data_IF_717859418331
#
_entry.id   IF_717859418331
#
_cell.length_a   1.000
_cell.length_b   1.000
_cell.length_c   1.000
_cell.angle_alpha   90.00
_cell.angle_beta   90.00
_cell.angle_gamma   90.00
#
_symmetry.space_group_name_H-M   'P 1'
#
loop_
_entity.id
_entity.type
_entity.pdbx_description
1 polymer ?
#
# COMPACT_ATOMS: atom_id res chain seq x y z
N UNK A 1 21.62 15.31 -22.65
CA UNK A 1 20.16 15.43 -21.82
C UNK A 1 19.55 14.59 -21.14
N UNK A 2 19.96 14.49 -19.84
CA UNK A 2 19.46 12.94 -19.20
C UNK A 2 17.83 13.29 -19.29
N UNK A 3 17.04 11.80 -19.49
CA UNK A 3 15.86 12.17 -19.22
C UNK A 3 15.69 11.63 -17.59
N UNK A 4 14.94 12.39 -16.72
CA UNK A 4 14.56 12.31 -15.88
C UNK A 4 13.51 11.11 -15.87
N UNK A 5 14.05 10.11 -15.12
CA UNK A 5 12.96 9.06 -14.67
C UNK A 5 12.64 9.43 -13.73
N UNK A 6 11.39 9.71 -13.72
CA UNK A 6 10.46 10.09 -12.46
C UNK A 6 8.90 9.88 -12.97
N UNK A 7 7.95 9.15 -12.75
CA UNK A 7 6.43 9.52 -12.19
C UNK A 7 5.98 8.29 -11.21
N UNK A 8 6.03 8.79 -10.26
CA UNK A 8 4.71 8.22 -9.36
C UNK A 8 3.79 8.68 -8.69
N UNK A 9 2.19 8.42 -8.95
CA UNK A 9 1.46 8.62 -7.89
C UNK A 9 0.48 7.90 -7.82
N UNK A 10 0.94 6.97 -6.69
CA UNK A 10 -0.28 6.20 -5.82
C UNK A 10 0.87 6.25 -4.59
N UNK A 11 0.87 6.51 -3.63
CA UNK A 11 1.96 6.51 -2.54
C UNK A 11 1.55 5.33 -1.86
N UNK A 12 0.86 4.99 -2.00
CA UNK A 12 0.46 3.26 -1.55
C UNK A 12 1.44 2.16 -2.17
N UNK A 13 1.23 2.36 -3.70
CA UNK A 13 2.02 0.99 -4.07
C UNK A 13 3.67 1.28 -4.30
N UNK A 14 3.85 2.52 -3.30
CA UNK A 14 5.37 2.68 -2.53
C UNK A 14 6.14 1.39 -1.61
N UNK A 15 4.48 0.86 -0.98
CA UNK A 15 4.46 0.10 -0.05
C UNK A 15 4.83 -1.67 -0.74
N UNK A 16 6.07 -2.31 -0.45
CA UNK A 16 6.31 -3.46 -1.31
C UNK A 16 5.82 -4.87 -0.63
N UNK A 17 4.43 -5.57 -1.41
CA UNK A 17 3.79 -6.46 -0.91
C UNK A 17 4.29 -7.95 -0.86
N UNK A 18 4.91 -8.16 -2.37
CA UNK A 18 5.22 -9.26 -2.74
C UNK A 18 5.65 -10.52 -1.76
N UNK A 19 6.47 -10.27 -0.66
CA UNK A 19 6.87 -10.96 0.11
C UNK A 19 5.56 -11.56 0.96
N UNK A 20 4.38 -11.09 1.13
CA UNK A 20 3.18 -11.34 1.50
C UNK A 20 2.79 -12.58 1.03
N UNK A 21 2.01 -14.05 1.75
CA UNK A 21 1.16 -14.76 0.83
C UNK A 21 -0.13 -13.96 1.06
N UNK A 22 -1.36 -15.00 0.12
CA UNK A 22 -2.68 -14.05 0.27
C UNK A 22 -3.65 -14.19 1.18
N UNK A 23 -3.29 -15.12 2.49
CA UNK A 23 -3.62 -14.61 4.11
C UNK A 23 -3.12 -13.86 4.81
N UNK A 24 -1.61 -13.36 4.52
CA UNK A 24 -1.38 -11.91 4.98
C UNK A 24 -1.93 -10.91 4.22
N UNK A 25 -1.76 -10.65 3.33
CA UNK A 25 -2.43 -9.78 2.12
C UNK A 25 -3.83 -9.64 2.79
N UNK A 26 -4.62 -10.34 2.87
CA UNK A 26 -5.79 -9.90 3.44
C UNK A 26 -5.92 -9.22 4.92
N UNK A 27 -5.35 -9.64 5.60
CA UNK A 27 -5.05 -8.86 6.75
C UNK A 27 -4.39 -7.59 6.96
N UNK A 28 -3.39 -7.42 5.99
CA UNK A 28 -2.84 -5.85 5.95
C UNK A 28 -4.01 -5.17 4.92
N UNK A 29 -5.14 -6.30 4.19
CA UNK A 29 -5.93 -5.03 3.49
C UNK A 29 -7.25 -4.69 4.12
N UNK A 30 -7.44 -5.86 5.08
CA UNK A 30 -8.31 -5.54 6.14
C UNK A 30 -8.27 -4.58 7.65
N UNK A 31 -7.06 -4.32 7.40
CA UNK A 31 -6.03 -3.24 8.30
C UNK A 31 -6.38 -2.14 7.97
N UNK A 32 -6.05 -1.96 6.01
CA UNK A 32 -6.48 -1.00 5.98
C UNK A 32 -7.79 -0.23 5.60
N UNK A 33 -8.54 -1.74 5.44
CA UNK A 33 -9.94 -1.20 5.32
C UNK A 33 -10.64 -0.72 6.69
N UNK A 34 -10.03 -0.81 7.55
CA UNK A 34 -10.75 -0.36 8.70
C UNK A 34 -10.61 0.94 9.31
N UNK A 35 -9.28 1.61 8.52
CA UNK A 35 -9.34 3.03 8.65
C UNK A 35 -9.55 3.86 7.67
N UNK A 36 -9.91 2.85 6.73
CA UNK A 36 -10.72 3.96 5.55
C UNK A 36 -11.70 4.79 5.68
N UNK A 37 -11.59 6.18 5.21
CA UNK A 37 -12.28 7.81 5.91
C UNK A 37 -13.00 7.31 7.53
N UNK A 38 -12.16 6.74 8.38
CA UNK A 38 -12.02 7.00 10.04
C UNK A 38 -11.12 8.06 9.82
N UNK A 39 -11.47 8.57 11.33
CA UNK A 39 -10.95 9.46 12.32
C UNK A 39 -9.86 8.68 13.73
N UNK A 40 -9.82 7.60 13.35
CA UNK A 40 -8.93 6.47 13.92
C UNK A 40 -7.40 6.70 13.27
N UNK A 41 -6.47 6.15 14.64
CA UNK A 41 -5.09 6.01 13.70
C UNK A 41 -5.02 4.28 14.51
N UNK A 42 -6.05 3.57 15.22
CA UNK A 42 -5.70 2.12 16.07
C UNK A 42 -7.13 1.43 15.28
N UNK A 43 -6.79 0.16 15.04
CA UNK A 43 -7.54 -0.84 14.16
C UNK A 43 -7.28 -1.30 15.44
N UNK A 44 -8.68 -2.42 15.90
CA UNK A 44 -8.70 -3.36 16.97
C UNK A 44 -9.61 -4.57 16.09
N UNK A 45 -8.78 -5.84 15.49
CA UNK A 45 -9.59 -7.48 15.37
C UNK A 45 -9.14 -7.97 16.44
N UNK A 46 -10.36 -8.60 17.05
CA UNK A 46 -10.80 -9.71 17.69
C UNK A 46 -10.06 -11.01 16.74
N UNK A 47 -9.53 -12.19 17.67
CA UNK A 47 -9.30 -13.36 17.27
C UNK A 47 -10.00 -14.11 16.03
N UNK A 48 -11.12 -14.36 16.64
CA UNK A 48 -12.06 -14.72 15.70
C UNK A 48 -12.12 -14.16 14.12
N UNK A 49 -12.78 -12.79 13.77
CA UNK A 49 -12.17 -12.42 13.04
C UNK A 49 -10.89 -12.60 12.17
N UNK A 50 -9.78 -12.60 12.83
CA UNK A 50 -8.37 -13.23 12.43
C UNK A 50 -8.34 -14.35 12.08
N UNK A 51 -8.75 -15.34 13.06
CA UNK A 51 -8.89 -16.55 12.38
C UNK A 51 -9.83 -16.94 11.30
N UNK A 52 -10.69 -16.09 10.92
CA UNK A 52 -11.67 -16.20 9.45
C UNK A 52 -10.68 -15.53 8.57
N UNK A 53 -9.98 -14.53 8.62
CA UNK A 53 -8.71 -14.06 7.54
C UNK A 53 -7.81 -14.72 7.10
N UNK A 54 -7.11 -16.01 8.37
CA UNK A 54 -6.00 -16.36 7.72
C UNK A 54 -6.20 -17.61 7.65
N UNK A 55 -7.47 -18.19 7.11
CA UNK A 55 -8.03 -19.86 7.39
C UNK A 55 -7.28 -20.75 8.73
N UNK A 56 -7.21 -20.22 9.64
CA UNK A 56 -6.28 -20.82 11.00
C UNK A 56 -7.70 -21.71 11.33
N UNK A 57 -7.60 -23.03 11.32
CA UNK A 57 -8.62 -23.65 11.22
C UNK A 57 -8.93 -24.40 12.90
N UNK A 58 -10.07 -23.75 13.28
CA UNK A 58 -10.57 -24.20 14.50
C UNK A 58 -10.66 -25.67 14.75
N UNK A 59 -10.70 -26.61 13.68
CA UNK A 59 -11.07 -27.99 13.62
C UNK A 59 -9.85 -28.67 14.13
N UNK A 60 -9.00 -28.32 13.77
CA UNK A 60 -7.31 -28.65 14.70
C UNK A 60 -7.02 -28.34 15.46
N UNK A 61 -7.42 -27.44 16.47
CA UNK A 61 -6.31 -26.16 17.11
C UNK A 61 -7.89 -26.53 18.46
N UNK A 62 -8.30 -27.47 18.69
CA UNK A 62 -8.98 -27.00 20.14
C UNK A 62 -8.68 -27.12 21.34
N UNK A 63 -8.14 -26.70 21.86
CA UNK A 63 -7.77 -26.22 23.18
C UNK A 63 -6.47 -25.01 23.67
N UNK A 64 -6.45 -24.76 24.83
CA UNK A 64 -5.61 -23.60 25.49
C UNK A 64 -4.43 -23.49 24.91
N UNK A 65 -3.76 -24.48 24.50
CA UNK A 65 -2.89 -24.51 23.45
C UNK A 65 -2.80 -23.63 22.10
N UNK A 66 -4.35 -23.73 21.74
CA UNK A 66 -4.92 -22.79 19.98
C UNK A 66 -4.43 -20.95 20.29
N UNK A 67 -4.76 -21.08 21.45
CA UNK A 67 -4.37 -19.52 21.72
C UNK A 67 -3.06 -19.24 22.15
N UNK A 68 -2.50 -19.69 22.41
CA UNK A 68 -0.42 -19.24 22.72
C UNK A 68 0.09 -19.52 21.31
N UNK A 69 -0.39 -20.82 20.61
CA UNK A 69 0.23 -21.02 19.25
C UNK A 69 -0.46 -19.92 18.15
N UNK A 70 -1.96 -19.21 18.20
CA UNK A 70 -2.25 -17.96 17.62
C UNK A 70 -1.64 -17.18 17.90
N UNK A 71 -1.15 -16.88 19.11
CA UNK A 71 -0.35 -15.58 19.72
C UNK A 71 0.53 -15.32 18.57
N UNK A 72 1.52 -16.83 18.91
CA UNK A 72 3.41 -16.95 18.18
C UNK A 72 2.39 -16.70 16.56
N UNK A 73 1.83 -17.02 16.15
CA UNK A 73 1.36 -16.84 15.01
C UNK A 73 1.57 -15.11 14.64
N UNK A 74 0.04 -14.79 15.02
CA UNK A 74 0.36 -13.06 15.26
C UNK A 74 1.73 -12.55 15.44
N UNK A 75 2.69 -12.91 16.34
CA UNK A 75 3.35 -12.17 17.03
C UNK A 75 4.31 -12.39 15.19
N UNK A 76 4.91 -13.35 14.41
CA UNK A 76 5.57 -13.74 13.34
C UNK A 76 4.76 -12.91 12.21
N UNK A 77 3.76 -12.96 12.07
CA UNK A 77 2.97 -12.25 11.49
C UNK A 77 3.25 -10.47 11.49
N UNK A 78 3.43 -10.38 12.81
CA UNK A 78 3.61 -8.76 13.23
C UNK A 78 4.62 -8.31 12.45
N UNK A 79 5.55 -9.01 12.92
CA UNK A 79 6.79 -8.83 12.29
C UNK A 79 6.77 -8.67 10.82
N UNK A 80 6.85 -9.21 10.55
CA UNK A 80 6.37 -9.16 8.57
C UNK A 80 5.78 -7.91 8.56
N UNK A 81 4.22 -7.86 9.04
CA UNK A 81 3.52 -6.62 8.74
C UNK A 81 4.77 -5.04 8.88
N UNK A 82 5.48 -5.32 10.14
CA UNK A 82 5.70 -4.30 10.65
C UNK A 82 7.59 -4.22 9.28
N UNK A 83 7.35 -5.25 8.47
CA UNK A 83 8.45 -5.00 7.57
C UNK A 83 8.11 -4.16 6.15
N UNK A 84 6.49 -4.02 6.05
CA UNK A 84 6.24 -2.67 5.02
C UNK A 84 6.76 -1.60 5.37
N UNK A 85 7.18 -1.09 4.78
CA UNK A 85 8.13 0.47 4.51
C UNK A 85 7.93 0.73 3.13
N UNK A 86 7.44 2.46 3.38
CA UNK A 86 7.66 3.05 2.00
C UNK A 86 8.50 3.52 2.10
N UNK A 87 8.93 4.20 0.30
CA UNK A 87 9.85 4.97 0.25
C UNK A 87 9.43 6.59 -0.55
N UNK A 88 9.40 7.35 -0.31
CA UNK A 88 8.66 8.79 -0.85
C UNK A 88 9.89 9.26 -1.38
N UNK A 89 9.81 10.05 -2.97
CA UNK A 89 11.13 10.79 -2.92
C UNK A 89 10.56 11.87 -3.93
N UNK A 90 11.36 13.49 -3.35
CA UNK A 90 10.82 14.36 -4.52
C UNK A 90 11.50 14.29 -6.05
N UNK A 91 10.77 14.50 -6.73
CA UNK A 91 10.71 14.72 -8.43
C UNK A 91 12.18 14.92 -8.64
N UNK A 92 13.21 16.08 -7.39
CA UNK A 92 14.42 16.13 -8.00
C UNK A 92 15.66 15.03 -7.79
N UNK A 93 15.06 14.13 -7.02
CA UNK A 93 15.63 13.13 -6.16
C UNK A 93 16.57 13.20 -5.14
N UNK A 94 16.53 14.40 -4.65
CA UNK A 94 17.54 15.05 -3.34
C UNK A 94 16.68 14.79 -2.12
N UNK A 95 15.46 14.69 -1.98
CA UNK A 95 14.62 14.59 -0.54
C UNK A 95 14.41 12.89 -0.61
N UNK A 96 14.22 12.05 0.27
CA UNK A 96 14.10 10.75 0.45
C UNK A 96 13.73 10.68 1.85
N UNK A 97 11.73 10.38 1.87
CA UNK A 97 10.76 10.21 3.06
C UNK A 97 11.00 8.61 2.96
N UNK A 98 11.47 8.04 4.36
CA UNK A 98 11.59 6.76 4.45
C UNK A 98 10.44 6.75 6.06
N UNK A 99 9.44 5.89 5.28
CA UNK A 99 8.20 5.45 6.65
C UNK A 99 7.87 4.12 6.91
N UNK A 100 7.44 3.61 7.80
CA UNK A 100 6.59 2.56 8.18
C UNK A 100 5.45 2.49 8.40
N UNK A 101 4.04 2.06 7.81
CA UNK A 101 2.92 1.74 7.43
C UNK A 101 2.32 1.98 9.08
N UNK A 102 2.83 0.40 9.86
CA UNK A 102 2.45 0.09 10.69
C UNK A 102 3.20 0.09 12.11
N UNK A 103 3.79 1.07 12.60
CA UNK A 103 4.65 1.10 13.62
C UNK A 103 4.28 0.51 14.59
N UNK A 104 3.41 -0.08 15.46
CA UNK A 104 2.94 -1.23 16.66
C UNK A 104 1.86 -1.88 16.36
N UNK A 105 1.85 -2.87 16.89
CA UNK A 105 1.00 -4.09 17.02
C UNK A 105 1.02 -4.62 18.64
N UNK A 106 -0.05 -4.62 18.94
CA UNK A 106 -0.31 -5.41 20.23
C UNK A 106 -0.92 -6.47 20.41
N UNK A 107 -1.05 -7.29 20.58
CA UNK A 107 -1.31 -8.97 20.76
C UNK A 107 -1.94 -9.24 22.54
N UNK A 108 -3.01 -9.30 22.54
CA UNK A 108 -3.16 -9.83 23.91
C UNK A 108 -4.57 -10.68 23.98
N UNK A 109 -3.81 -11.88 23.96
CA UNK A 109 -4.47 -12.81 23.88
C UNK A 109 -4.69 -13.77 25.63
N UNK A 110 -4.49 -12.57 26.61
CA UNK A 110 -4.95 -12.56 28.16
C UNK A 110 -5.93 -12.57 28.30
N UNK A 111 -6.67 -11.52 27.95
CA UNK A 111 -7.84 -10.70 28.30
C UNK A 111 -8.99 -10.13 27.71
N UNK A 112 -8.20 -9.93 26.37
CA UNK A 112 -9.36 -9.71 25.42
C UNK A 112 -9.57 -10.07 23.87
N UNK A 113 -8.26 -11.27 23.28
CA UNK A 113 -8.35 -12.09 22.68
C UNK A 113 -8.41 -10.92 21.64
N UNK A 114 -7.18 -10.27 21.17
CA UNK A 114 -7.37 -8.91 20.71
C UNK A 114 -6.00 -8.45 19.48
N UNK A 115 -6.02 -7.91 18.48
CA UNK A 115 -5.01 -7.75 18.10
C UNK A 115 -5.23 -6.19 17.74
N UNK A 116 -4.40 -4.91 18.38
CA UNK A 116 -4.88 -3.80 17.95
C UNK A 116 -3.51 -3.42 16.83
N UNK A 117 -3.38 -2.51 16.14
CA UNK A 117 -2.17 -1.55 15.22
C UNK A 117 -2.60 -0.61 14.77
N UNK A 118 -1.62 0.19 15.39
CA UNK A 118 -1.33 1.52 15.25
C UNK A 118 -0.83 2.00 13.73
N UNK A 119 -1.94 3.05 12.94
CA UNK A 119 -1.15 3.63 11.78
C UNK A 119 -0.51 4.73 12.10
N UNK A 120 0.80 4.71 11.36
CA UNK A 120 1.36 6.05 11.23
C UNK A 120 0.76 7.06 11.09
N UNK A 121 0.73 7.99 11.70
CA UNK A 121 -0.28 8.91 11.10
C UNK A 121 -0.19 9.90 10.30
N UNK A 122 0.94 10.08 9.85
CA UNK A 122 1.87 11.17 8.69
C UNK A 122 1.40 10.60 7.26
N UNK A 123 1.21 9.09 7.18
CA UNK A 123 1.10 8.12 6.23
C UNK A 123 -0.26 7.67 6.08
N UNK A 124 -1.50 7.82 6.84
CA UNK A 124 -2.84 7.56 7.21
C UNK A 124 -3.48 7.96 5.97
N UNK A 125 -2.93 9.13 5.42
CA UNK A 125 -3.66 9.35 4.14
C UNK A 125 -3.51 7.85 2.97
N UNK A 126 -2.39 7.48 2.77
CA UNK A 126 -2.11 6.31 2.23
C UNK A 126 -3.13 4.79 2.38
N UNK A 127 -3.99 4.69 3.35
CA UNK A 127 -5.12 4.06 3.71
C UNK A 127 -6.49 4.54 2.73
N UNK A 128 -6.79 6.10 2.47
CA UNK A 128 -7.31 6.75 1.13
C UNK A 128 -7.14 6.04 0.12
N UNK A 129 -5.63 6.23 -1.01
CA UNK A 129 -5.24 6.18 -1.93
C UNK A 129 -5.55 4.60 -2.15
N UNK A 130 -5.57 3.49 -0.97
CA UNK A 130 -5.94 2.41 -0.91
C UNK A 130 -6.96 1.52 -1.85
N UNK A 131 -7.64 2.61 -2.18
CA UNK A 131 -8.50 2.01 -3.46
C UNK A 131 -7.67 1.48 -4.15
N UNK A 132 -7.62 0.02 -4.31
CA UNK A 132 -7.60 -0.57 -4.76
C UNK A 132 -8.03 -2.01 -5.27
N UNK A 133 -8.14 -2.12 -6.86
CA UNK A 133 -9.06 -2.92 -7.43
C UNK A 133 -10.46 -2.75 -7.47
N UNK A 134 -10.92 -2.45 -8.82
CA UNK A 134 -12.47 -2.53 -8.85
C UNK A 134 -12.48 -4.20 -9.13
N UNK A 135 -13.48 -4.78 -9.29
CA UNK A 135 -13.79 -6.35 -8.89
C UNK A 135 -12.90 -6.81 -9.91
N UNK A 136 -13.23 -6.70 -11.42
CA UNK A 136 -12.60 -6.64 -12.43
C UNK A 136 -10.99 -6.78 -12.81
N UNK A 137 -10.34 -6.01 -11.99
CA UNK A 137 -8.70 -5.68 -11.56
C UNK A 137 -8.78 -6.42 -10.90
N UNK A 138 -9.38 -6.90 -9.67
CA UNK A 138 -9.03 -8.13 -8.84
C UNK A 138 -8.81 -9.70 -9.26
N UNK A 139 -9.67 -10.05 -10.28
CA UNK A 139 -9.80 -11.33 -11.37
C UNK A 139 -8.41 -11.37 -12.15
N UNK A 140 -8.18 -10.41 -12.76
CA UNK A 140 -6.77 -10.28 -13.38
C UNK A 140 -5.12 -10.48 -12.39
N UNK A 141 -5.70 -9.66 -11.40
CA UNK A 141 -4.49 -10.10 -10.38
C UNK A 141 -4.44 -11.54 -9.77
N UNK A 142 -5.79 -12.56 -10.31
CA UNK A 142 -5.41 -13.58 -9.31
C UNK A 142 -5.09 -14.47 -10.38
N UNK A 143 -5.09 -14.07 -12.37
CA UNK A 143 -5.06 -15.02 -12.81
C UNK A 143 -3.58 -14.86 -13.10
N UNK A 144 -2.60 -14.14 -12.69
CA UNK A 144 -1.56 -13.93 -12.37
C UNK A 144 -0.41 -15.40 -11.96
N UNK A 145 0.09 -15.89 -12.28
CA UNK A 145 0.50 -17.48 -11.82
C UNK A 145 2.00 -17.02 -10.98
N UNK A 146 2.45 -15.49 -11.25
CA UNK A 146 4.29 -15.40 -10.64
C UNK A 146 3.45 -14.75 -9.49
N UNK A 147 3.97 -14.27 -8.44
CA UNK A 147 4.21 -13.21 -7.63
C UNK A 147 4.69 -11.92 -8.29
N UNK A 148 5.91 -12.09 -8.85
CA UNK A 148 6.34 -10.82 -9.59
C UNK A 148 5.49 -10.42 -10.38
N UNK A 149 4.73 -10.83 -11.10
CA UNK A 149 3.98 -10.74 -12.36
C UNK A 149 2.31 -10.32 -11.51
N UNK A 150 2.06 -10.68 -10.20
CA UNK A 150 0.92 -9.89 -9.43
C UNK A 150 1.39 -8.52 -9.10
N UNK A 151 2.78 -8.18 -8.29
CA UNK A 151 3.20 -7.00 -8.17
C UNK A 151 3.56 -6.06 -9.45
N UNK A 152 4.02 -6.49 -10.53
CA UNK A 152 4.18 -6.10 -12.00
C UNK A 152 2.62 -5.34 -12.25
N UNK A 153 1.70 -6.19 -12.54
CA UNK A 153 0.32 -5.84 -12.70
C UNK A 153 0.03 -4.59 -11.87
N UNK A 154 -0.08 -5.04 -10.69
CA UNK A 154 -0.43 -3.86 -9.97
C UNK A 154 0.29 -2.39 -9.66
N UNK A 155 1.82 -2.36 -9.92
CA UNK A 155 2.28 -0.95 -10.62
C UNK A 155 1.82 -0.69 -11.92
N UNK A 156 1.62 -1.38 -12.69
CA UNK A 156 1.71 -1.04 -13.96
C UNK A 156 0.25 -0.38 -14.37
N UNK A 157 -1.10 -1.30 -13.70
CA UNK A 157 -2.06 -0.57 -13.63
C UNK A 157 -2.42 0.38 -12.98
N UNK A 158 -1.50 1.13 -12.32
CA UNK A 158 -1.79 2.50 -11.75
C UNK A 158 -2.05 3.40 -12.66
N UNK A 159 -0.99 3.09 -14.49
CA UNK A 159 -0.65 3.95 -15.18
C UNK A 159 -1.66 3.60 -16.47
N UNK A 160 -2.92 2.85 -16.32
CA UNK A 160 -3.66 2.36 -16.99
C UNK A 160 -3.93 3.21 -18.35
N UNK A 161 -4.61 4.51 -17.64
CA UNK A 161 -4.40 5.96 -18.77
C UNK A 161 -3.89 6.74 -19.39
N UNK A 162 -2.19 6.60 -19.18
CA UNK A 162 -1.02 7.11 -19.55
C UNK A 162 -0.55 6.16 -20.62
N UNK A 163 -0.83 4.87 -20.29
CA UNK A 163 -0.21 4.23 -21.05
C UNK A 163 1.10 3.43 -21.07
N UNK A 164 2.06 3.98 -19.81
CA UNK A 164 3.30 3.89 -20.20
C UNK A 164 3.80 3.71 -19.03
N UNK A 165 5.12 3.26 -18.39
CA UNK A 165 5.71 3.39 -16.86
C UNK A 165 6.63 3.08 -16.91
N UNK A 166 7.45 3.98 -16.32
CA UNK A 166 8.84 4.13 -15.89
C UNK A 166 9.65 3.77 -14.73
N UNK A 167 10.58 3.14 -14.90
CA UNK A 167 11.11 2.79 -13.60
C UNK A 167 12.64 2.86 -13.70
N UNK A 168 13.44 3.42 -11.99
CA UNK A 168 14.64 3.24 -11.88
C UNK A 168 14.92 1.39 -11.62
N UNK A 169 16.42 0.96 -12.33
CA UNK A 169 16.55 -0.64 -11.57
C UNK A 169 15.93 -1.04 -9.87
N UNK A 170 17.16 0.39 -9.63
CA UNK A 170 16.98 0.15 -7.97
C UNK A 170 15.26 0.35 -7.58
N UNK A 171 14.69 1.31 -7.84
CA UNK A 171 13.62 1.57 -7.36
C UNK A 171 12.76 0.04 -7.41
N UNK A 172 12.86 -0.76 -9.05
CA UNK A 172 11.76 -1.43 -9.26
C UNK A 172 12.20 -2.88 -8.24
N UNK A 173 13.59 -3.28 -8.37
CA UNK A 173 14.70 -4.13 -7.56
C UNK A 173 13.58 -3.85 -5.71
N UNK A 174 13.23 -3.03 -5.36
CA UNK A 174 13.07 -2.27 -3.76
C UNK A 174 11.58 -2.98 -3.94
N UNK A 175 10.27 -2.21 -5.10
CA UNK A 175 9.28 -2.40 -5.15
C UNK A 175 8.48 -4.24 -5.61
N UNK A 176 9.69 -4.41 -6.11
CA UNK A 176 9.39 -6.26 -6.04
C UNK A 176 10.05 -7.14 -5.04
N UNK A 177 10.64 -6.63 -4.25
CA UNK A 177 11.52 -7.14 -3.29
C UNK A 177 12.64 -8.58 -3.61
N UNK A 178 12.90 -7.62 -4.60
CA UNK A 178 14.07 -8.39 -5.31
C UNK A 178 15.48 -8.88 -4.34
N UNK A 179 16.10 -9.81 -3.85
CA UNK A 179 17.32 -9.75 -3.51
C UNK A 179 18.73 -9.57 -3.62
N UNK A 180 19.16 -9.26 -2.96
CA UNK A 180 19.84 -8.41 -3.17
C UNK A 180 21.00 -9.09 -3.50
N UNK A 181 21.43 -10.46 -3.59
CA UNK A 181 22.17 -11.40 -4.00
C UNK A 181 22.17 -11.25 -6.16
N UNK A 182 20.32 -10.86 -6.85
CA UNK A 182 20.85 -11.44 -7.67
C UNK A 182 21.30 -10.19 -8.33
N UNK A 183 22.37 -10.61 -9.59
CA UNK A 183 22.85 -9.56 -10.37
C UNK A 183 21.36 -9.16 -10.80
N UNK A 184 21.43 -8.64 -12.31
CA UNK A 184 20.20 -7.68 -13.41
C UNK A 184 19.89 -8.94 -14.02
N UNK A 185 21.06 -10.07 -14.47
CA UNK A 185 20.27 -10.68 -15.75
C UNK A 185 19.77 -11.75 -14.71
N UNK A 186 19.92 -12.10 -13.43
CA UNK A 186 19.53 -12.86 -13.07
C UNK A 186 17.82 -12.17 -12.39
N UNK A 187 17.82 -10.93 -11.95
CA UNK A 187 16.71 -10.33 -12.03
C UNK A 187 15.90 -10.38 -13.21
N UNK A 188 16.47 -10.13 -14.68
CA UNK A 188 15.45 -9.97 -15.23
C UNK A 188 15.07 -11.67 -15.76
N UNK A 189 15.54 -12.67 -15.59
CA UNK A 189 15.33 -13.58 -15.81
C UNK A 189 14.09 -14.31 -14.84
N UNK A 190 14.30 -13.69 -13.60
CA UNK A 190 13.68 -14.54 -12.86
C UNK A 190 12.29 -13.70 -12.65
N UNK A 191 12.03 -12.25 -12.58
CA UNK A 191 10.82 -11.17 -12.61
C UNK A 191 10.38 -11.17 -13.93
N UNK A 192 10.40 -11.25 -15.46
CA UNK A 192 10.55 -11.14 -16.58
C UNK A 192 10.41 -13.06 -16.93
N UNK A 193 9.69 -13.70 -16.34
CA UNK A 193 10.13 -14.92 -16.37
C UNK A 193 8.94 -15.25 -17.40
N UNK A 194 8.80 -16.16 -18.92
CA UNK A 194 8.26 -16.28 -19.78
C UNK A 194 6.55 -16.44 -18.91
N UNK A 195 6.33 -17.21 -18.07
CA UNK A 195 5.23 -16.88 -17.27
C UNK A 195 4.94 -15.29 -16.88
N UNK A 196 5.41 -14.94 -16.41
CA UNK A 196 5.01 -13.19 -16.04
C UNK A 196 4.74 -12.43 -17.02
N UNK A 197 5.70 -12.80 -18.51
CA UNK A 197 5.46 -11.57 -19.26
C UNK A 197 4.15 -12.49 -20.00
N UNK A 198 3.77 -13.32 -20.17
CA UNK A 198 2.77 -14.29 -20.76
C UNK A 198 1.41 -13.43 -19.93
N UNK A 199 1.55 -13.99 -18.55
CA UNK A 199 0.05 -13.11 -17.83
C UNK A 199 -0.06 -11.54 -18.35
N UNK A 200 1.23 -10.96 -18.04
CA UNK A 200 1.18 -9.55 -18.20
C UNK A 200 0.48 -9.23 -20.42
N UNK A 201 0.84 -9.74 -21.01
CA UNK A 201 0.18 -9.54 -22.09
C UNK A 201 -1.04 -9.79 -22.16
N UNK A 202 -1.43 -10.63 -21.44
CA UNK A 202 -2.80 -10.96 -21.50
C UNK A 202 -3.59 -10.01 -20.95
N UNK A 203 -3.47 -9.27 -19.65
CA UNK A 203 -3.36 -8.44 -19.01
C UNK A 203 -3.61 -7.13 -19.86
N UNK A 204 -2.93 -6.42 -20.27
CA UNK A 204 -2.61 -5.33 -20.96
C UNK A 204 -1.94 -5.80 -22.65
N UNK A 205 -3.33 -4.96 -23.23
CA UNK A 205 -3.10 -4.61 -25.21
C UNK A 205 -1.92 -4.03 -24.96
N UNK A 206 -1.13 -4.60 -26.36
CA UNK A 206 0.27 -4.11 -27.18
C UNK A 206 1.27 -4.33 -25.73
N UNK A 207 1.26 -4.90 -24.83
CA UNK A 207 2.37 -4.40 -23.76
C UNK A 207 3.82 -5.09 -24.45
N UNK A 208 4.56 -4.21 -24.13
CA UNK A 208 6.01 -4.42 -24.34
C UNK A 208 6.89 -4.23 -22.93
N UNK A 209 8.13 -4.41 -22.53
CA UNK A 209 9.16 -4.38 -21.80
C UNK A 209 10.04 -3.72 -22.72
N UNK A 210 11.01 -2.34 -22.09
CA UNK A 210 12.47 -2.07 -22.73
C UNK A 210 12.72 -1.78 -21.87
N UNK A 211 14.49 -2.31 -21.52
CA UNK A 211 15.57 -1.75 -21.18
C UNK A 211 16.00 -0.80 -20.99
N UNK A 212 15.79 0.05 -20.42
CA UNK A 212 16.72 1.65 -20.44
C UNK A 212 18.33 1.19 -19.91
N UNK A 213 19.22 1.68 -20.93
CA UNK A 213 20.59 1.78 -20.76
C UNK A 213 21.14 3.29 -20.49
N UNK A 214 22.23 2.85 -19.63
CA UNK A 214 23.41 4.47 -19.31
C UNK A 214 24.20 4.63 -20.45
N UNK A 215 24.88 5.71 -20.41
CA UNK A 215 25.98 5.88 -21.62
C UNK A 215 26.81 5.93 -21.03
N UNK A 216 27.28 5.26 -20.21
CA UNK A 216 28.62 4.19 -19.15
C UNK A 216 29.18 3.47 -19.97
N UNK A 217 30.39 2.71 -19.79
CA UNK A 217 31.02 1.62 -20.23
C UNK A 217 30.37 0.36 -19.88
N UNK A 218 29.83 -0.46 -20.80
CA UNK A 218 29.31 -1.81 -21.04
C UNK A 218 27.46 -1.52 -20.93
N UNK A 219 27.40 -0.42 -21.02
CA UNK A 219 25.69 0.17 -21.14
C UNK A 219 24.99 -0.38 -20.33
N UNK A 220 25.08 -0.43 -18.93
CA UNK A 220 24.46 -0.54 -17.29
C UNK A 220 22.84 -0.19 -18.29
N UNK A 221 21.84 -0.90 -17.72
CA UNK A 221 20.41 -1.31 -17.49
C UNK A 221 20.67 -0.31 -16.12
N UNK A 222 20.02 0.95 -16.29
CA UNK A 222 19.57 1.79 -15.61
C UNK A 222 17.97 2.11 -15.13
N UNK A 223 17.24 1.35 -15.86
CA UNK A 223 16.04 1.29 -15.85
C UNK A 223 15.02 0.52 -16.45
N UNK A 224 13.93 0.52 -16.50
CA UNK A 224 12.58 -0.11 -17.39
C UNK A 224 11.19 0.57 -17.91
N UNK A 225 11.11 0.37 -19.06
CA UNK A 225 9.92 1.15 -18.97
C UNK A 225 9.29 -0.31 -20.06
N UNK A 226 7.99 0.26 -19.09
CA UNK A 226 6.16 -0.93 -19.37
C UNK A 226 5.54 0.28 -20.41
N UNK A 227 5.20 -0.61 -21.29
CA UNK A 227 4.86 0.16 -22.42
C UNK A 227 2.90 -0.45 -22.86
N UNK A 228 2.00 0.03 -22.73
CA UNK A 228 0.56 -0.70 -23.41
C UNK A 228 -0.46 -0.08 -24.17
N UNK A 229 -1.01 -0.76 -24.51
CA UNK A 229 -2.52 0.53 -24.86
C UNK A 229 -3.44 0.91 -23.89
N UNK A 230 -3.93 2.09 -23.79
CA UNK A 230 -4.38 3.27 -22.67
C UNK A 230 -5.96 2.50 -22.80
N UNK A 231 -6.09 2.43 -21.26
CA UNK A 231 -7.56 2.51 -21.12
C UNK A 231 -8.23 3.76 -20.80
N UNK A 232 -9.79 3.78 -21.21
CA UNK A 232 -10.51 5.10 -21.22
C UNK A 232 -10.68 5.17 -19.54
N UNK A 233 -10.65 6.06 -19.87
CA UNK A 233 -10.55 7.27 -18.26
C UNK A 233 -12.11 6.89 -17.62
N UNK A 234 -12.37 6.20 -16.84
CA UNK A 234 -13.41 6.31 -15.68
C UNK A 234 -13.64 6.83 -14.60
N UNK A 235 -15.26 7.26 -14.48
CA UNK A 235 -15.51 8.32 -13.53
C UNK A 235 -15.16 7.47 -11.67
N UNK A 236 -14.24 6.60 -11.58
CA UNK A 236 -13.86 6.31 -10.48
C UNK A 236 -12.26 6.92 -10.42
N UNK A 237 -11.24 6.91 -11.66
CA UNK A 237 -10.34 8.00 -11.71
C UNK A 237 -10.26 9.40 -11.79
N UNK A 238 -11.32 9.60 -12.27
CA UNK A 238 -12.03 11.15 -12.04
C UNK A 238 -11.59 12.01 -10.80
N UNK A 239 -12.54 10.51 -9.72
CA UNK A 239 -12.77 10.99 -8.32
C UNK A 239 -11.41 10.89 -7.83
N UNK A 240 -10.57 9.98 -8.22
CA UNK A 240 -9.39 9.34 -7.28
C UNK A 240 -8.53 10.69 -7.78
N UNK A 241 -8.36 11.11 -8.94
CA UNK A 241 -7.36 12.11 -9.17
C UNK A 241 -8.08 13.88 -8.30
N UNK A 242 -8.93 14.07 -8.11
CA UNK A 242 -9.65 14.87 -7.06
C UNK A 242 -9.12 14.57 -5.82
N UNK A 243 -9.11 13.59 -5.27
CA UNK A 243 -9.17 13.46 -3.72
C UNK A 243 -7.31 13.69 -3.63
N UNK A 244 -6.38 13.14 -5.08
CA UNK A 244 -5.24 13.23 -4.67
C UNK A 244 -4.92 14.77 -4.81
N UNK A 245 -5.12 15.93 -5.34
CA UNK A 245 -5.07 17.18 -5.89
C UNK A 245 -5.78 17.71 -4.13
N UNK A 246 -6.39 17.33 -3.51
CA UNK A 246 -7.24 17.32 -2.54
C UNK A 246 -6.28 17.44 -1.16
N UNK A 247 -5.66 16.09 -1.13
CA UNK A 247 -4.39 15.65 -0.61
C UNK A 247 -2.94 16.42 -0.45
N UNK A 248 -2.84 16.78 -1.72
CA UNK A 248 -1.82 17.64 -2.19
C UNK A 248 -2.19 19.37 -1.28
N UNK A 249 -3.14 20.05 -1.93
CA UNK A 249 -3.57 20.90 -1.96
C UNK A 249 -3.30 21.14 0.32
N UNK A 250 -3.69 20.25 0.82
CA UNK A 250 -3.65 20.30 2.55
C UNK A 250 -1.71 20.07 3.11
N UNK A 251 -0.93 19.45 2.11
CA UNK A 251 0.07 19.39 2.55
C UNK A 251 1.09 20.40 2.24
N UNK A 252 0.88 21.54 1.34
CA UNK A 252 1.37 23.04 1.18
C UNK A 252 1.58 23.88 2.00
N UNK A 253 2.75 24.22 2.98
CA UNK A 253 3.25 25.17 3.37
C UNK A 253 2.76 26.50 2.88
N UNK A 254 2.46 26.62 1.89
CA UNK A 254 1.50 28.39 1.28
C UNK A 254 0.47 27.39 0.17
N UNK A 255 -1.09 27.27 0.77
CA UNK A 255 -1.90 26.43 -0.18
C UNK A 255 -2.29 27.75 -1.51
N UNK A 256 -2.35 27.51 -2.44
CA UNK A 256 -3.00 28.26 -3.97
C UNK A 256 -3.95 28.19 -3.64
N UNK A 257 -5.05 28.81 -4.66
CA UNK A 257 -6.41 28.71 -4.37
C UNK A 257 -6.58 28.21 -5.19
N UNK A 258 -7.85 27.26 -4.44
CA UNK A 258 -8.03 26.42 -5.31
C UNK A 258 -8.89 26.26 -6.64
N UNK A 259 -8.63 25.19 -7.30
CA UNK A 259 -8.94 25.35 -8.43
C UNK A 259 -11.02 25.86 -8.69
N UNK A 260 -11.46 26.73 -9.64
CA UNK A 260 -12.83 27.16 -9.25
C UNK A 260 -13.89 25.96 -9.70
N UNK A 261 -13.03 24.58 -9.61
CA UNK A 261 -14.10 23.69 -10.09
C UNK A 261 -14.48 22.92 -8.95
N UNK A 262 -13.98 23.53 -7.66
CA UNK A 262 -14.15 22.56 -6.59
C UNK A 262 -15.33 23.75 -5.47
N UNK A 263 -15.27 24.90 -6.26
CA UNK A 263 -16.18 25.54 -5.92
C UNK A 263 -17.52 25.70 -6.05
N UNK A 264 -18.59 25.43 -5.49
CA UNK A 264 -19.82 25.05 -5.47
C UNK A 264 -20.61 23.81 -5.52
N UNK A 265 -20.08 22.68 -4.64
CA UNK A 265 -21.85 22.33 -3.70
C UNK A 265 -21.51 22.15 -2.23
N UNK A 266 -21.67 22.36 -1.25
CA UNK A 266 -23.04 22.41 -0.85
C UNK A 266 -23.37 21.12 -0.42
N UNK A 267 -22.70 20.31 -0.38
CA UNK A 267 -22.70 18.76 0.77
C UNK A 267 -21.88 18.51 2.07
N UNK A 268 -22.85 19.73 2.25
CA UNK A 268 -23.80 19.01 3.70
C UNK A 268 -23.70 18.22 4.89
N UNK A 269 -23.41 19.11 5.87
CA UNK A 269 -24.09 18.67 7.40
C UNK A 269 -23.59 20.00 8.35
N UNK A 270 -24.41 20.60 8.80
CA UNK A 270 -23.71 21.59 9.78
C UNK A 270 -23.90 21.13 11.07
N UNK A 271 -24.65 20.24 11.14
CA UNK A 271 -25.32 19.43 12.63
C UNK A 271 -23.45 18.32 13.05
N UNK A 272 -23.20 17.60 12.09
CA UNK A 272 -21.65 17.43 12.30
C UNK A 272 -20.78 18.18 12.95
N UNK A 273 -20.74 19.59 12.89
CA UNK A 273 -19.73 20.54 13.37
C UNK A 273 -20.00 20.68 14.92
N UNK A 274 -21.29 20.81 15.30
CA UNK A 274 -21.68 20.85 16.26
C UNK A 274 -21.49 19.80 17.61
N UNK A 275 -21.70 18.08 16.61
CA UNK A 275 -20.69 16.74 17.67
C UNK A 275 -19.58 17.04 17.51
N UNK A 276 -18.55 17.61 16.80
CA UNK A 276 -17.34 18.03 16.65
C UNK A 276 -16.94 18.10 17.63
N UNK A 277 -16.93 19.32 18.32
CA UNK A 277 -16.95 20.72 19.11
C UNK A 277 -17.61 19.63 20.65
N UNK A 278 -18.47 18.97 20.68
CA UNK A 278 -18.96 18.38 21.87
C UNK A 278 -17.44 17.26 21.72
N UNK A 279 -17.23 16.34 21.14
CA UNK A 279 -16.33 15.55 21.44
C UNK A 279 -14.92 16.00 21.43
N UNK A 280 -14.62 17.10 20.71
CA UNK A 280 -13.14 17.13 20.82
C UNK A 280 -12.64 18.01 22.33
N UNK A 281 -14.39 17.67 23.54
CA UNK A 281 -13.76 18.33 25.31
C UNK A 281 -13.75 17.17 26.09
N UNK A 282 -13.89 15.58 25.18
CA UNK A 282 -13.93 14.60 26.01
C UNK A 282 -12.59 13.59 25.81
N UNK A 283 -12.01 13.64 24.15
CA UNK A 283 -10.63 13.42 23.92
C UNK A 283 -9.43 13.01 25.18
N UNK A 284 -9.69 12.70 25.90
CA UNK A 284 -7.99 12.22 26.85
C UNK A 284 -6.67 11.98 25.80
N UNK A 285 -5.77 12.43 25.67
CA UNK A 285 -4.71 12.19 24.95
C UNK A 285 -3.70 10.92 24.79
N UNK A 286 -3.41 10.29 23.78
CA UNK A 286 -2.79 8.96 24.10
C UNK A 286 -1.53 8.96 24.96
N UNK A 287 -1.27 9.91 26.00
CA UNK A 287 -0.19 10.17 26.71
C UNK A 287 -0.63 9.57 27.65
N UNK A 288 -2.18 9.24 28.50
CA UNK A 288 -2.62 9.05 29.30
C UNK A 288 -3.11 7.29 29.38
N UNK A 289 -2.92 6.64 28.30
CA UNK A 289 -2.96 5.69 28.27
C UNK A 289 -2.08 4.47 28.84
N UNK A 290 -0.37 5.27 28.26
CA UNK A 290 0.54 4.65 28.54
C UNK A 290 0.73 4.98 29.94
N UNK A 291 0.40 5.71 30.80
CA UNK A 291 1.13 5.62 32.19
C UNK A 291 0.34 4.46 33.16
N UNK A 292 -0.56 4.17 32.55
CA UNK A 292 -0.90 2.69 33.46
C UNK A 292 -0.23 1.62 33.21
N UNK A 293 -0.01 1.52 32.17
CA UNK A 293 0.72 -0.08 31.97
C UNK A 293 2.26 -0.27 32.92
N UNK A 294 2.65 1.23 33.11
CA UNK A 294 4.20 0.68 33.38
C UNK A 294 3.92 0.74 35.75
N UNK A 295 2.86 0.59 36.32
CA UNK A 295 2.62 0.40 37.49
C UNK A 295 2.03 -0.49 37.80
N UNK A 296 2.54 -1.86 37.88
CA UNK A 296 2.15 -2.73 38.99
C UNK A 296 3.00 -3.76 38.66
#
# INVERSE_FOLDING_TARGET
MAHEIVQYHNDFNTVPLRGFNEREKRIVMALLHEVKGKDTQIVQLDFHTLRGLTGWDETNHKGANSNAEFVKYLEILSDKIMTLRGTLRSDDGLQIVKFSLFPTFIIDGKKTNTLKVSINPEFKYLTNLFDMFTAFELEDYNKMHTSYGQELYRLIKQFRTTGFYRVKTEDLRHLLSVPKSYTNAEMDRKVFSKTTVSDLTNAFSNFKIKQERGTGRGRPIIGYTFTFDKEKTNQYEIDRKKEEQIAQFWKSDEPEPMPNAVAQTEYQNPELRKQKEETDRHSAGFGDLLKGWFKK
#
